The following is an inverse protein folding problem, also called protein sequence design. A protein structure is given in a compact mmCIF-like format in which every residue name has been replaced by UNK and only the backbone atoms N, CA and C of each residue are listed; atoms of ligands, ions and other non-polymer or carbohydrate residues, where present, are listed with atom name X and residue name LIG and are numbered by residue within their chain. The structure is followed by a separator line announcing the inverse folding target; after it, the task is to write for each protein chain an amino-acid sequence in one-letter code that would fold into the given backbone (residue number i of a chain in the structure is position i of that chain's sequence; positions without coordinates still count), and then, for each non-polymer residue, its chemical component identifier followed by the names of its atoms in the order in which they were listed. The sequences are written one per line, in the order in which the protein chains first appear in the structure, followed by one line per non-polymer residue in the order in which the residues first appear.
data_IF_775733479071
#
_entry.id   IF_775733479071
#
_cell.length_a   1.000
_cell.length_b   1.000
_cell.length_c   1.000
_cell.angle_alpha   90.00
_cell.angle_beta   90.00
_cell.angle_gamma   90.00
#
_symmetry.space_group_name_H-M   'P 1'
#
loop_
_entity.id
_entity.type
_entity.pdbx_description
1 polymer ?
#
# COMPACT_ATOMS: atom_id res chain seq x y z
N UNK A 1 -11.33 11.29 5.52
CA UNK A 1 -11.46 11.03 6.70
C UNK A 1 -12.17 9.73 6.89
N UNK A 2 -13.20 8.93 6.46
CA UNK A 2 -13.92 7.98 6.75
C UNK A 2 -13.04 6.56 6.68
N UNK A 3 -12.19 6.65 5.94
CA UNK A 3 -11.67 5.30 5.65
C UNK A 3 -10.66 4.85 6.93
N UNK A 4 -9.90 5.91 7.12
CA UNK A 4 -8.55 5.88 7.97
C UNK A 4 -9.49 5.72 9.85
N UNK A 5 -10.68 6.11 9.60
CA UNK A 5 -11.44 5.62 10.74
C UNK A 5 -11.72 4.63 11.11
N UNK A 6 -12.36 3.69 9.90
CA UNK A 6 -13.14 2.63 9.69
C UNK A 6 -11.57 1.58 9.74
N UNK A 7 -10.60 1.91 9.41
CA UNK A 7 -9.03 1.05 9.73
C UNK A 7 -8.78 1.16 10.90
N UNK A 8 -8.97 2.22 11.92
CA UNK A 8 -8.76 2.14 13.19
C UNK A 8 -9.84 1.66 13.68
N UNK A 9 -11.02 1.30 14.03
CA UNK A 9 -12.17 0.76 14.45
C UNK A 9 -12.93 0.07 13.38
N UNK A 10 -12.60 -1.33 12.71
CA UNK A 10 -13.08 -2.26 11.63
C UNK A 10 -14.07 -2.83 12.47
N UNK A 11 -14.96 -2.42 11.98
CA UNK A 11 -16.63 -3.32 11.81
C UNK A 11 -16.39 -4.62 11.56
N UNK A 12 -15.53 -5.28 10.70
CA UNK A 12 -15.22 -6.09 9.85
C UNK A 12 -14.01 -7.02 11.03
N UNK A 13 -13.58 -8.08 10.87
CA UNK A 13 -12.29 -8.83 11.40
C UNK A 13 -11.64 -8.59 9.69
N UNK A 14 -10.06 -7.47 9.71
CA UNK A 14 -9.25 -7.25 8.80
C UNK A 14 -8.60 -8.53 8.61
N UNK A 15 -8.32 -9.05 7.51
CA UNK A 15 -7.52 -9.87 7.21
C UNK A 15 -6.44 -10.08 5.81
N UNK A 16 -5.15 -10.71 5.56
CA UNK A 16 -4.53 -10.53 4.50
C UNK A 16 -4.99 -12.26 3.37
N UNK A 17 -5.45 -11.57 2.67
CA UNK A 17 -6.23 -12.59 1.53
C UNK A 17 -7.80 -13.92 2.01
N UNK A 18 -7.02 -14.05 2.73
CA UNK A 18 -7.77 -15.32 3.49
C UNK A 18 -7.96 -15.12 4.89
N UNK A 19 -9.04 -15.72 5.32
CA UNK A 19 -9.47 -15.07 6.78
C UNK A 19 -8.75 -16.31 7.59
N UNK A 20 -8.00 -16.81 7.49
CA UNK A 20 -6.72 -18.00 7.87
C UNK A 20 -5.68 -16.95 8.50
N UNK A 21 -5.31 -16.04 7.89
CA UNK A 21 -4.42 -15.47 8.07
C UNK A 21 -4.78 -14.12 8.52
N UNK A 22 -4.95 -13.78 10.16
CA UNK A 22 -4.89 -12.42 10.71
C UNK A 22 -4.09 -11.31 10.88
N UNK A 23 -4.22 -10.20 10.70
CA UNK A 23 -3.27 -9.33 11.21
C UNK A 23 -2.38 -9.82 12.76
N UNK A 24 -1.22 -9.53 12.58
CA UNK A 24 -0.34 -9.94 13.83
C UNK A 24 -0.41 -8.25 14.43
N UNK A 25 -0.47 -7.41 13.74
CA UNK A 25 -0.57 -5.98 14.75
C UNK A 25 -1.38 -5.06 14.10
N UNK A 26 -2.22 -4.05 14.89
CA UNK A 26 -3.56 -2.91 13.90
C UNK A 26 -3.25 -2.23 12.81
N UNK A 27 -3.92 -2.27 11.87
CA UNK A 27 -3.44 -1.54 10.20
C UNK A 27 -2.67 -0.22 10.47
N UNK A 28 -3.01 0.79 11.57
CA UNK A 28 -1.82 1.85 12.20
C UNK A 28 -2.30 2.77 10.66
N UNK A 29 -3.71 2.92 10.39
CA UNK A 29 -3.98 3.85 8.97
C UNK A 29 -3.48 5.43 10.01
N UNK A 30 -2.59 6.04 8.65
CA UNK A 30 -2.63 7.61 8.88
C UNK A 30 -2.91 8.03 7.73
N UNK A 31 -3.39 9.51 8.27
CA UNK A 31 -3.64 10.39 7.71
C UNK A 31 -2.53 11.17 7.06
N UNK A 32 -1.89 11.22 5.80
CA UNK A 32 -1.10 12.22 5.57
C UNK A 32 -1.22 12.92 4.10
N UNK A 33 -1.32 14.52 4.36
CA UNK A 33 -1.65 15.51 3.06
C UNK A 33 -0.64 15.56 2.23
N UNK A 34 -0.42 15.55 0.99
CA UNK A 34 0.66 15.58 -0.01
C UNK A 34 -0.13 15.28 -1.59
N UNK A 35 1.03 16.19 -2.21
CA UNK A 35 0.43 15.96 -4.08
C UNK A 35 0.47 14.60 -4.41
N UNK A 36 1.44 14.25 -4.29
CA UNK A 36 1.55 13.19 -4.46
C UNK A 36 1.86 12.10 -3.97
N UNK A 37 1.71 10.47 -4.39
CA UNK A 37 1.70 9.41 -3.41
C UNK A 37 3.21 8.79 -2.21
N UNK A 38 4.17 9.39 -3.46
CA UNK A 38 5.52 9.23 -3.04
C UNK A 38 5.96 10.05 -2.03
N UNK A 39 5.55 11.85 -2.00
CA UNK A 39 5.38 12.85 -1.08
C UNK A 39 4.68 12.19 0.43
N UNK A 40 3.56 11.40 0.13
CA UNK A 40 3.06 10.47 1.64
C UNK A 40 3.83 9.61 1.62
N UNK A 41 4.37 9.00 1.20
CA UNK A 41 5.34 7.64 1.59
C UNK A 41 6.42 8.14 2.08
N UNK A 42 7.25 9.56 1.51
CA UNK A 42 8.33 9.76 2.32
C UNK A 42 8.23 10.32 3.52
N UNK A 43 7.00 11.32 3.72
CA UNK A 43 6.38 11.99 5.14
C UNK A 43 6.24 10.67 6.25
N UNK A 44 5.64 9.40 5.52
CA UNK A 44 5.85 8.32 6.69
C UNK A 44 6.86 8.21 7.35
N UNK A 45 7.79 8.34 6.74
CA UNK A 45 9.13 8.15 7.66
C UNK A 45 9.53 6.45 7.80
N UNK A 46 8.57 5.79 7.25
CA UNK A 46 8.80 4.43 7.00
C UNK A 46 7.92 3.30 8.62
N UNK A 47 8.20 1.84 8.79
CA UNK A 47 8.06 1.34 9.86
C UNK A 47 8.57 1.99 11.25
N UNK A 48 8.07 1.69 12.28
CA UNK A 48 8.45 2.30 13.13
C UNK A 48 10.03 1.28 13.51
N UNK A 49 11.13 2.25 14.60
CA UNK A 49 12.23 1.31 14.64
C UNK A 49 12.09 -0.18 15.57
N UNK A 50 11.66 -0.15 16.44
CA UNK A 50 11.07 -1.57 16.59
C UNK A 50 10.55 -2.43 16.15
N UNK A 51 9.93 -2.52 14.75
CA UNK A 51 9.37 -3.26 13.65
C UNK A 51 10.42 -3.55 12.45
N UNK A 52 11.21 -2.96 12.84
CA UNK A 52 12.72 -2.43 11.89
C UNK A 52 14.00 -3.76 12.46
N UNK A 53 13.55 -3.91 14.36
CA UNK A 53 14.62 -4.81 14.61
C UNK A 53 14.09 -6.61 14.51
N UNK A 54 12.92 -6.51 14.49
CA UNK A 54 12.35 -7.99 14.47
C UNK A 54 11.87 -8.76 12.85
N UNK A 55 11.08 -7.51 11.83
CA UNK A 55 11.32 -8.44 10.77
C UNK A 55 12.41 -7.47 9.91
N UNK A 56 12.91 -8.65 9.19
CA UNK A 56 13.79 -8.47 7.45
C UNK A 56 13.17 -7.38 6.58
N UNK A 57 13.11 -6.09 7.28
CA UNK A 57 12.17 -5.37 6.44
C UNK A 57 13.17 -5.04 5.67
N UNK A 58 13.10 -4.40 4.26
CA UNK A 58 13.63 -3.83 2.48
C UNK A 58 14.66 -2.87 3.08
N UNK A 59 16.23 -3.10 2.42
CA UNK A 59 16.95 -1.66 2.88
C UNK A 59 16.64 -0.17 2.31
N UNK A 60 17.60 0.62 1.68
CA UNK A 60 17.05 1.92 1.95
C UNK A 60 16.45 1.95 0.62
N UNK A 61 16.82 1.08 -0.36
CA UNK A 61 15.80 1.08 -1.29
C UNK A 61 15.12 -0.20 -1.47
N UNK A 62 13.54 0.22 -2.09
CA UNK A 62 12.96 -0.70 -1.99
C UNK A 62 11.66 -0.09 -2.83
N UNK A 63 10.88 -1.73 -3.66
CA UNK A 63 10.28 -1.49 -4.84
C UNK A 63 8.69 -0.89 -4.68
N UNK A 64 8.47 -0.04 -5.38
CA UNK A 64 7.24 0.61 -5.10
C UNK A 64 6.04 0.17 -6.41
N UNK A 65 5.11 -0.55 -5.86
CA UNK A 65 4.07 -1.30 -7.06
C UNK A 65 2.49 0.10 -6.98
N UNK A 66 2.82 0.94 -7.77
CA UNK A 66 1.14 1.85 -7.47
C UNK A 66 0.78 1.26 -9.00
N UNK A 67 -0.82 2.18 -8.76
CA UNK A 67 -1.51 2.30 -10.32
C UNK A 67 -0.66 3.56 -10.59
N UNK A 68 -1.21 3.50 -12.15
CA UNK A 68 -1.29 4.31 -13.26
C UNK A 68 -1.75 5.75 -13.06
N UNK A 69 -1.91 6.45 -12.04
CA UNK A 69 -2.42 7.83 -11.58
C UNK A 69 -1.04 8.56 -11.87
N UNK A 70 -1.77 10.33 -12.36
CA UNK A 70 -0.81 11.57 -12.48
C UNK A 70 -0.67 12.14 -11.22
N UNK A 71 -0.79 11.42 -10.15
CA UNK A 71 -0.49 11.59 -8.67
C UNK A 71 0.26 10.91 -8.18
N UNK A 72 0.82 10.02 -8.59
CA UNK A 72 1.61 8.86 -8.11
C UNK A 72 3.32 9.32 -7.29
N UNK A 73 3.68 10.25 -8.50
CA UNK A 73 4.93 10.97 -8.32
C UNK A 73 6.36 10.21 -8.36
N UNK A 74 5.64 9.12 -8.72
CA UNK A 74 7.14 7.77 -8.81
C UNK A 74 7.82 7.87 -10.53
N UNK A 75 8.39 7.81 -10.75
CA UNK A 75 9.32 7.70 -12.13
C UNK A 75 8.78 5.99 -12.58
N UNK A 76 8.42 5.47 -13.53
CA UNK A 76 8.28 4.33 -13.88
C UNK A 76 9.55 3.65 -13.99
N UNK A 77 9.73 2.51 -13.64
CA UNK A 77 11.01 2.00 -14.74
C UNK A 77 9.83 0.45 -15.51
N UNK A 78 9.39 0.07 -14.96
CA UNK A 78 8.64 -0.81 -15.95
C UNK A 78 7.01 -0.56 -15.39
N UNK A 79 6.03 -1.21 -16.08
CA UNK A 79 5.14 -1.24 -16.46
C UNK A 79 4.53 -2.57 -16.43
N UNK A 80 3.52 -3.02 -15.59
CA UNK A 80 3.43 -4.85 -15.74
C UNK A 80 1.68 -4.75 -15.45
N UNK A 81 1.36 -5.69 -16.01
CA UNK A 81 -0.30 -5.92 -16.62
C UNK A 81 -0.52 -6.47 -15.71
N UNK A 82 -1.80 -6.22 -14.44
CA UNK A 82 -2.38 -6.98 -13.81
C UNK A 82 -4.20 -7.19 -13.92
N UNK A 83 -4.75 -8.28 -13.58
CA UNK A 83 -5.87 -8.83 -13.49
C UNK A 83 -7.05 -8.54 -12.25
N UNK A 84 -6.66 -7.42 -11.76
CA UNK A 84 -7.14 -7.51 -10.19
C UNK A 84 -7.89 -5.97 -9.95
N UNK A 85 -7.83 -5.53 -10.86
CA UNK A 85 -8.85 -4.14 -10.94
C UNK A 85 -10.52 -5.18 -11.00
N UNK A 86 -10.86 -4.65 -9.34
CA UNK A 86 -12.48 -5.55 -9.75
C UNK A 86 -13.60 -4.31 -10.42
N UNK A 87 -14.45 -4.96 -11.01
CA UNK A 87 -15.33 -3.95 -11.41
C UNK A 87 -17.04 -4.73 -10.85
N UNK A 88 -17.21 -5.64 -10.49
CA UNK A 88 -18.11 -6.19 -9.84
C UNK A 88 -17.80 -7.24 -8.30
N UNK A 89 -17.71 -6.91 -7.62
CA UNK A 89 -17.51 -7.71 -6.29
C UNK A 89 -18.25 -9.28 -6.17
N UNK A 90 -19.87 -9.00 -6.84
CA UNK A 90 -20.71 -9.97 -6.70
C UNK A 90 -20.71 -10.73 -7.89
N UNK A 91 -19.95 -10.61 -9.17
CA UNK A 91 -20.06 -11.52 -9.68
C UNK A 91 -18.38 -11.54 -9.74
N UNK A 92 -18.13 -11.41 -9.15
CA UNK A 92 -16.43 -11.71 -9.32
C UNK A 92 -15.84 -11.28 -10.59
N UNK A 93 -15.75 -10.40 -11.18
CA UNK A 93 -15.58 -9.64 -12.31
C UNK A 93 -14.34 -8.84 -12.17
N UNK A 94 -13.11 -9.61 -12.94
CA UNK A 94 -11.87 -8.56 -13.15
C UNK A 94 -11.74 -8.23 -14.44
N UNK A 95 -10.67 -6.94 -14.29
CA UNK A 95 -10.16 -6.63 -15.47
C UNK A 95 -8.85 -6.47 -15.67
N UNK A 96 -7.73 -6.02 -16.50
CA UNK A 96 -6.78 -5.79 -16.59
C UNK A 96 -6.39 -4.24 -16.19
N UNK A 97 -5.64 -4.48 -15.61
CA UNK A 97 -4.69 -2.45 -15.01
C UNK A 97 -3.49 -2.88 -15.43
N UNK A 98 -2.71 -1.37 -15.75
CA UNK A 98 -1.19 -1.22 -15.42
C UNK A 98 -1.18 -0.61 -14.21
N UNK A 99 0.07 -1.23 -13.86
CA UNK A 99 0.66 -1.26 -12.53
C UNK A 99 1.92 -0.80 -12.74
N UNK A 100 2.59 0.36 -12.29
CA UNK A 100 4.05 0.70 -12.75
C UNK A 100 4.59 0.28 -11.42
N UNK A 101 5.37 -0.29 -12.02
CA UNK A 101 6.98 -1.02 -10.69
C UNK A 101 8.03 0.83 -11.00
N UNK A 102 7.95 1.06 -9.84
CA UNK A 102 9.84 2.10 -9.52
C UNK A 102 10.58 1.08 -8.51
N UNK A 103 11.55 1.95 -8.22
CA UNK A 103 12.24 1.78 -7.22
C UNK A 103 12.46 3.18 -6.55
N UNK A 104 12.54 3.32 -5.11
CA UNK A 104 12.50 4.32 -4.36
C UNK A 104 13.59 4.11 -2.94
N UNK A 105 14.04 5.18 -2.92
CA UNK A 105 14.61 5.03 -1.54
C UNK A 105 14.06 5.29 0.00
N UNK A 106 13.55 4.43 0.63
CA UNK A 106 12.56 4.76 1.88
C UNK A 106 13.93 5.99 2.88
N UNK A 107 12.95 7.12 2.92
CA UNK A 107 13.34 7.82 4.38
C UNK A 107 13.72 7.08 5.72
N UNK A 108 14.79 7.07 6.17
CA UNK A 108 15.53 6.22 7.03
C UNK A 108 14.19 6.87 8.73
#
# INVERSE_FOLDING_TARGET
SGLCEALQVPKFIPYLGRKSCPLALPVGATLIEAQTAAQALYQFGGPPSWLRRIASLPGEEVEVRTDQHSCSGFDPERLHLRRDRCIDPVQRLFVEREEIIARTKMPN
#
